data_IF_696164548998
#
_entry.id   IF_696164548998
#
_cell.length_a   1.000
_cell.length_b   1.000
_cell.length_c   1.000
_cell.angle_alpha   90.00
_cell.angle_beta   90.00
_cell.angle_gamma   90.00
#
_symmetry.space_group_name_H-M   'P 1'
#
loop_
_entity.id
_entity.type
_entity.pdbx_description
1 polymer ?
#
# COMPACT_ATOMS: atom_id res chain seq x y z
N UNK A 1 22.85 27.30 -10.19
CA UNK A 1 22.34 26.75 -11.30
C UNK A 1 20.67 26.42 -10.71
N UNK A 2 19.30 27.08 -10.61
CA UNK A 2 18.35 26.63 -10.19
C UNK A 2 17.31 25.21 -11.03
N UNK A 3 17.55 24.70 -10.27
CA UNK A 3 16.67 23.42 -10.60
C UNK A 3 15.30 23.73 -9.71
N UNK A 4 14.40 24.23 -10.66
CA UNK A 4 13.35 24.92 -10.42
C UNK A 4 11.72 23.81 -11.36
N UNK A 5 12.13 23.03 -11.31
CA UNK A 5 11.44 22.03 -12.48
C UNK A 5 10.86 20.80 -11.80
N UNK A 6 11.25 20.95 -10.27
CA UNK A 6 10.71 19.37 -9.87
C UNK A 6 9.09 19.30 -9.37
N UNK A 7 9.05 20.51 -9.04
CA UNK A 7 7.48 20.66 -8.21
C UNK A 7 6.12 20.46 -9.26
N UNK A 8 6.41 20.61 -10.23
CA UNK A 8 5.11 20.81 -11.50
C UNK A 8 5.63 19.39 -12.16
N UNK A 9 6.40 18.76 -12.14
CA UNK A 9 6.73 17.26 -12.51
C UNK A 9 5.66 16.12 -11.13
N UNK A 10 5.90 16.42 -10.03
CA UNK A 10 5.51 15.52 -8.87
C UNK A 10 3.91 15.70 -9.54
N UNK A 11 3.42 16.56 -9.02
CA UNK A 11 1.73 17.14 -9.21
C UNK A 11 1.30 16.34 -10.63
N UNK A 12 2.31 16.25 -11.80
CA UNK A 12 1.49 15.38 -12.84
C UNK A 12 2.02 13.98 -12.49
N UNK A 13 2.75 13.62 -12.18
CA UNK A 13 2.84 12.36 -12.12
C UNK A 13 1.81 11.53 -11.16
N UNK A 14 1.50 12.09 -10.27
CA UNK A 14 0.44 12.27 -8.84
C UNK A 14 -0.95 12.20 -10.00
N UNK A 15 -1.18 13.04 -10.37
CA UNK A 15 -2.45 13.09 -11.62
C UNK A 15 -2.22 11.88 -12.45
N UNK A 16 -1.23 11.72 -13.12
CA UNK A 16 -1.08 10.66 -14.33
C UNK A 16 -1.31 9.23 -13.51
N UNK A 17 -0.75 8.89 -12.12
CA UNK A 17 -1.08 7.69 -11.68
C UNK A 17 -2.16 7.52 -11.05
N UNK A 18 -3.38 8.38 -10.59
CA UNK A 18 -4.45 8.52 -10.30
C UNK A 18 -5.70 8.07 -11.51
N UNK A 19 -5.06 9.06 -12.55
CA UNK A 19 -5.97 8.95 -13.83
C UNK A 19 -5.66 7.31 -14.55
N UNK A 20 -4.56 6.53 -14.67
CA UNK A 20 -3.97 5.63 -14.92
C UNK A 20 -5.10 4.45 -13.94
N UNK A 21 -4.65 4.80 -13.05
CA UNK A 21 -6.18 3.37 -11.63
C UNK A 21 -7.33 3.96 -12.01
N UNK A 22 -7.55 5.00 -12.36
CA UNK A 22 -8.59 5.13 -12.81
C UNK A 22 -9.44 4.27 -14.35
N UNK A 23 -8.49 4.08 -15.22
CA UNK A 23 -8.99 3.72 -16.44
C UNK A 23 -8.65 2.79 -16.55
N UNK A 24 -7.77 1.72 -15.64
CA UNK A 24 -7.85 0.36 -15.22
C UNK A 24 -8.73 -0.39 -14.91
N UNK A 25 -9.25 0.14 -13.53
CA UNK A 25 -10.59 0.01 -12.72
C UNK A 25 -11.77 0.30 -13.86
N UNK A 26 -12.02 1.00 -14.28
CA UNK A 26 -13.00 1.19 -15.30
C UNK A 26 -13.27 0.36 -16.50
N UNK A 27 -11.61 -0.24 -17.11
CA UNK A 27 -11.82 -0.99 -18.46
C UNK A 27 -11.41 -2.43 -18.05
N UNK A 28 -11.55 -2.64 -16.42
CA UNK A 28 -11.89 -4.46 -16.12
C UNK A 28 -13.43 -3.82 -15.72
N UNK A 29 -14.45 -3.72 -14.69
CA UNK A 29 -15.14 -3.21 -15.18
C UNK A 29 -16.19 -2.96 -16.17
N UNK A 30 -15.82 -2.80 -17.47
CA UNK A 30 -16.41 -2.66 -18.99
C UNK A 30 -16.03 -4.09 -19.21
N UNK A 31 -15.21 -4.68 -18.97
CA UNK A 31 -15.05 -6.08 -19.64
C UNK A 31 -15.82 -7.57 -18.82
N UNK A 32 -15.54 -6.86 -17.27
CA UNK A 32 -16.28 -8.11 -16.81
C UNK A 32 -17.91 -7.99 -15.87
N UNK A 33 -18.09 -6.39 -16.32
CA UNK A 33 -19.07 -6.04 -15.44
C UNK A 33 -19.11 -5.74 -14.27
N UNK A 34 -19.99 -5.00 -13.74
CA UNK A 34 -20.10 -4.42 -12.48
C UNK A 34 -21.08 -4.95 -11.27
N UNK A 35 -21.74 -6.23 -11.81
CA UNK A 35 -22.88 -6.73 -11.19
C UNK A 35 -22.52 -7.60 -10.08
N UNK A 36 -22.66 -7.08 -8.81
CA UNK A 36 -22.09 -7.46 -7.70
C UNK A 36 -22.91 -8.60 -7.25
N UNK A 37 -22.44 -9.99 -7.39
CA UNK A 37 -22.81 -11.49 -7.30
C UNK A 37 -23.09 -11.06 -5.96
N UNK A 38 -24.09 -11.22 -5.65
CA UNK A 38 -24.73 -11.31 -4.12
C UNK A 38 -24.35 -12.81 -3.67
N UNK A 39 -23.27 -13.30 -3.19
CA UNK A 39 -22.74 -14.09 -2.51
C UNK A 39 -23.93 -14.55 -1.44
N UNK A 40 -24.99 -15.03 -1.09
CA UNK A 40 -25.70 -15.24 0.11
C UNK A 40 -25.02 -15.98 0.37
N UNK A 41 -24.08 -15.51 1.74
CA UNK A 41 -22.88 -16.31 2.46
C UNK A 41 -23.19 -16.96 3.59
N UNK A 42 -23.57 -17.82 3.54
CA UNK A 42 -23.90 -19.17 4.83
C UNK A 42 -22.51 -19.56 5.32
N UNK A 43 -22.18 -18.48 5.88
CA UNK A 43 -20.86 -18.41 7.14
C UNK A 43 -21.76 -18.49 8.09
N UNK A 44 -21.59 -19.36 9.28
CA UNK A 44 -21.81 -19.04 10.70
C UNK A 44 -20.94 -17.56 11.24
N UNK A 45 -22.33 -16.86 11.35
CA UNK A 45 -22.07 -15.72 11.41
C UNK A 45 -22.47 -16.09 13.30
N UNK A 46 -21.52 -15.68 14.19
CA UNK A 46 -21.35 -15.16 15.42
C UNK A 46 -22.17 -14.32 15.95
N UNK A 47 -23.23 -14.42 16.05
CA UNK A 47 -24.34 -12.65 16.69
C UNK A 47 -23.52 -12.83 18.13
N UNK A 48 -22.91 -11.37 18.55
CA UNK A 48 -22.83 -11.56 19.69
C UNK A 48 -23.43 -9.59 20.37
N UNK A 49 -25.14 -9.92 20.12
CA UNK A 49 -25.76 -8.97 20.44
C UNK A 49 -25.53 -8.04 19.11
N UNK A 50 -25.36 -7.12 19.02
CA UNK A 50 -25.53 -6.63 17.56
C UNK A 50 -24.90 -6.28 16.89
N UNK A 51 -23.25 -7.06 17.27
CA UNK A 51 -21.79 -7.52 16.43
C UNK A 51 -22.19 -8.48 15.60
N UNK A 52 -21.95 -8.32 14.58
CA UNK A 52 -22.25 -10.26 13.54
C UNK A 52 -20.69 -10.03 13.09
N UNK A 53 -20.21 -11.07 13.66
CA UNK A 53 -18.57 -11.26 13.43
C UNK A 53 -18.91 -12.55 12.81
N UNK A 54 -19.07 -12.04 11.34
CA UNK A 54 -17.75 -13.11 10.59
C UNK A 54 -16.59 -13.90 11.01
N UNK A 55 -16.63 -15.41 10.56
CA UNK A 55 -14.88 -16.11 10.63
C UNK A 55 -14.03 -15.19 9.11
N UNK A 56 -14.86 -15.18 8.54
CA UNK A 56 -13.71 -13.94 7.81
C UNK A 56 -13.43 -12.85 8.33
N UNK A 57 -14.30 -11.82 9.20
CA UNK A 57 -13.42 -10.81 9.25
C UNK A 57 -12.47 -10.94 10.11
N UNK A 58 -12.73 -11.94 11.07
CA UNK A 58 -11.39 -12.37 11.94
C UNK A 58 -9.98 -12.78 11.48
N UNK A 59 -10.37 -13.79 10.15
CA UNK A 59 -9.38 -14.10 9.11
C UNK A 59 -8.64 -12.49 8.49
N UNK A 60 -9.43 -12.17 8.36
CA UNK A 60 -8.93 -10.95 7.56
C UNK A 60 -7.76 -9.79 8.70
N UNK A 61 -8.51 -9.58 9.79
CA UNK A 61 -7.62 -8.88 10.76
C UNK A 61 -6.62 -9.53 11.18
N UNK A 62 -6.42 -10.94 11.56
CA UNK A 62 -5.59 -11.76 11.34
C UNK A 62 -4.42 -11.61 10.11
N UNK A 63 -4.63 -11.74 8.98
CA UNK A 63 -3.83 -11.73 7.80
C UNK A 63 -3.43 -10.44 7.86
N UNK A 64 -4.25 -9.02 7.93
CA UNK A 64 -3.70 -8.10 8.34
C UNK A 64 -2.77 -7.61 9.28
N UNK A 65 -2.68 -8.21 10.50
CA UNK A 65 -2.13 -8.28 11.48
C UNK A 65 -0.50 -9.26 11.09
N UNK A 66 -1.04 -10.17 10.62
CA UNK A 66 0.38 -11.10 10.58
C UNK A 66 1.11 -10.31 9.60
N UNK A 67 0.94 -9.76 8.20
CA UNK A 67 1.34 -9.01 7.12
C UNK A 67 1.85 -7.74 7.83
N UNK A 68 1.43 -6.87 8.25
CA UNK A 68 2.21 -5.92 9.02
C UNK A 68 2.95 -6.62 9.92
N UNK A 69 3.02 -7.10 10.71
CA UNK A 69 4.37 -7.41 11.78
C UNK A 69 5.42 -8.37 10.60
N UNK A 70 5.11 -8.82 9.82
CA UNK A 70 6.03 -9.67 9.01
C UNK A 70 6.85 -8.74 8.68
N UNK A 71 5.96 -7.36 7.65
CA UNK A 71 6.79 -6.16 6.69
C UNK A 71 7.60 -5.16 8.11
N UNK A 72 7.12 -5.28 9.51
CA UNK A 72 7.38 -4.76 10.03
C UNK A 72 9.36 -5.71 10.68
N UNK A 73 8.73 -6.21 10.84
CA UNK A 73 10.22 -7.98 11.35
C UNK A 73 11.15 -7.43 9.96
N UNK A 74 10.46 -7.46 8.86
CA UNK A 74 11.72 -7.22 7.50
C UNK A 74 12.22 -6.09 7.53
N UNK A 75 11.46 -4.80 7.51
CA UNK A 75 11.81 -3.88 7.94
C UNK A 75 13.19 -3.31 8.85
N UNK A 76 12.70 -3.87 9.82
CA UNK A 76 13.87 -3.87 11.40
C UNK A 76 14.85 -5.03 10.93
N UNK A 77 14.79 -5.72 10.50
CA UNK A 77 16.13 -6.90 10.39
C UNK A 77 16.65 -6.34 8.88
N UNK A 78 16.66 -6.22 8.27
CA UNK A 78 17.18 -6.20 6.85
C UNK A 78 17.62 -4.89 6.36
N UNK A 79 18.99 -5.05 5.70
CA UNK A 79 19.86 -3.61 5.68
C UNK A 79 18.95 -2.84 4.29
N UNK A 80 18.04 -3.32 3.40
CA UNK A 80 17.19 -2.21 3.04
C UNK A 80 16.57 -1.51 3.98
N UNK A 81 15.67 -2.08 4.90
CA UNK A 81 15.10 -1.10 5.55
C UNK A 81 15.71 -0.20 6.62
N UNK A 82 17.01 -0.35 7.15
CA UNK A 82 17.88 0.39 7.59
C UNK A 82 18.58 1.86 6.50
N UNK A 83 18.22 1.40 5.17
CA UNK A 83 18.63 2.51 4.31
C UNK A 83 17.20 3.19 3.98
N UNK A 84 16.04 2.75 3.87
CA UNK A 84 15.23 3.42 4.11
C UNK A 84 14.71 4.15 4.61
N UNK A 85 15.11 4.15 6.09
CA UNK A 85 14.70 4.97 7.57
C UNK A 85 15.82 6.12 7.49
N UNK A 86 17.54 5.71 6.90
CA UNK A 86 18.18 6.49 6.95
C UNK A 86 17.71 7.56 5.65
N UNK A 87 17.39 6.99 3.90
CA UNK A 87 17.18 8.15 3.58
C UNK A 87 15.81 9.20 4.15
N UNK A 88 14.88 8.46 4.42
CA UNK A 88 13.81 9.28 5.18
C UNK A 88 14.20 10.22 5.91
N UNK A 89 14.99 10.08 7.05
CA UNK A 89 16.11 11.08 8.09
C UNK A 89 16.52 12.16 7.37
N UNK A 90 17.78 12.08 6.90
CA UNK A 90 18.33 12.72 5.55
C UNK A 90 18.73 12.33 4.61
N UNK A 91 18.22 12.70 3.41
CA UNK A 91 18.43 12.16 2.50
C UNK A 91 20.61 12.41 1.93
N UNK A 92 20.79 13.54 2.40
CA UNK A 92 21.33 14.16 2.05
C UNK A 92 22.92 13.32 3.17
N UNK A 93 23.07 13.14 4.11
CA UNK A 93 23.75 12.42 5.10
C UNK A 93 23.56 11.03 4.78
N UNK A 94 22.62 10.64 4.25
CA UNK A 94 22.54 9.08 3.61
C UNK A 94 23.57 8.76 2.18
N UNK A 95 23.49 10.15 1.87
CA UNK A 95 24.61 9.83 0.84
C UNK A 95 25.96 9.57 1.07
N UNK A 96 26.17 10.62 2.29
CA UNK A 96 27.67 10.94 2.24
C UNK A 96 28.32 9.81 3.41
N UNK A 97 27.51 9.23 3.69
CA UNK A 97 27.54 7.47 4.09
C UNK A 97 27.59 6.46 3.45
N UNK A 98 27.53 6.74 2.27
CA UNK A 98 27.62 5.66 0.43
C UNK A 98 26.29 5.14 0.61
N UNK A 99 25.72 5.29 0.76
CA UNK A 99 23.71 5.10 1.03
C UNK A 99 23.55 5.94 -0.52
N UNK A 100 23.33 5.00 -1.50
CA UNK A 100 22.86 5.60 -2.81
C UNK A 100 21.28 5.93 -2.98
N UNK A 101 20.77 6.62 -2.16
CA UNK A 101 19.34 6.98 -2.04
C UNK A 101 18.64 7.16 -3.47
N UNK A 102 19.56 7.29 -4.72
CA UNK A 102 18.67 7.06 -5.78
C UNK A 102 18.27 5.44 -6.63
N UNK A 103 19.32 4.72 -5.71
CA UNK A 103 18.62 3.37 -6.16
C UNK A 103 18.06 2.41 -5.62
N UNK A 104 17.79 2.89 -4.16
CA UNK A 104 16.58 2.05 -3.52
C UNK A 104 15.09 2.31 -3.27
#
# INVERSE_FOLDING_TARGET
MAKRGGTITIIHLMVASTALGFILRYSIGAAWGWEPLSFTSTWSAFDIGPLRITGLWLWLIFAAFALALIMHLVLMNTKIGKAIRASASNPELALASGINVDRV
#
